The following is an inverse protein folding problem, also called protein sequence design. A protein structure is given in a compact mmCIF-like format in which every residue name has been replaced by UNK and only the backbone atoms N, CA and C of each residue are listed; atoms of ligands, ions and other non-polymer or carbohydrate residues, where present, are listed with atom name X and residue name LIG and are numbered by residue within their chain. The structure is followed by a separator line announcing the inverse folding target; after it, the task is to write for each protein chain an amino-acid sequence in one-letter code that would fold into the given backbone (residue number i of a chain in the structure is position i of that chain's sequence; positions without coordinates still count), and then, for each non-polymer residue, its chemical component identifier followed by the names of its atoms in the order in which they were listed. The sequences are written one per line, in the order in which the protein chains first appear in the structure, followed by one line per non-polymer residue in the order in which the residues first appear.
data_IF_097227300385
#
_entry.id   IF_097227300385
#
_cell.length_a   1.000
_cell.length_b   1.000
_cell.length_c   1.000
_cell.angle_alpha   90.00
_cell.angle_beta   90.00
_cell.angle_gamma   90.00
#
_symmetry.space_group_name_H-M   'P 1'
#
loop_
_entity.id
_entity.type
_entity.pdbx_description
1 polymer ?
#
# COMPACT_ATOMS: atom_id res chain seq x y z
N UNK A 1 -13.60 29.72 -8.04
CA UNK A 1 -13.79 28.06 -7.00
C UNK A 1 -12.90 28.23 -5.25
N UNK A 2 -14.01 27.99 -4.82
CA UNK A 2 -13.49 28.02 -3.44
C UNK A 2 -12.73 26.39 -2.97
N UNK A 3 -11.87 26.92 -1.98
CA UNK A 3 -11.53 25.61 -1.68
C UNK A 3 -11.84 23.98 -1.52
N UNK A 4 -13.18 23.79 -1.13
CA UNK A 4 -13.82 22.91 -0.31
C UNK A 4 -14.45 22.67 -1.93
N UNK A 5 -15.09 23.13 -2.85
CA UNK A 5 -15.04 22.93 -4.30
C UNK A 5 -13.90 22.52 -4.94
N UNK A 6 -12.70 22.71 -4.74
CA UNK A 6 -11.40 22.37 -5.28
C UNK A 6 -10.92 20.86 -5.19
N UNK A 7 -11.37 20.31 -3.66
CA UNK A 7 -10.90 19.35 -3.31
C UNK A 7 -12.04 18.37 -3.75
N UNK A 8 -13.35 18.77 -3.43
CA UNK A 8 -14.67 18.36 -4.02
C UNK A 8 -14.11 17.69 -5.85
N UNK A 9 -14.07 18.40 -6.18
CA UNK A 9 -13.35 17.84 -7.57
C UNK A 9 -12.63 16.96 -7.87
N UNK A 10 -11.32 17.37 -7.06
CA UNK A 10 -10.02 15.75 -7.00
C UNK A 10 -10.64 14.90 -6.46
N UNK A 11 -11.49 14.70 -5.81
CA UNK A 11 -12.09 13.20 -4.62
C UNK A 11 -13.15 13.24 -5.74
N UNK A 12 -13.72 13.62 -6.49
CA UNK A 12 -14.86 13.24 -7.46
C UNK A 12 -15.62 12.86 -5.99
N UNK A 13 -16.44 13.67 -5.24
CA UNK A 13 -16.92 13.75 -4.27
C UNK A 13 -18.09 14.79 -4.81
N UNK A 14 -19.58 15.13 -4.03
CA UNK A 14 -20.66 16.04 -3.91
C UNK A 14 -19.17 17.40 -2.87
N UNK A 15 -19.53 18.35 -3.34
CA UNK A 15 -18.89 19.69 -2.29
C UNK A 15 -19.78 19.92 -1.48
N UNK A 16 -20.79 19.48 -1.11
CA UNK A 16 -21.68 19.39 0.08
C UNK A 16 -21.06 18.74 0.86
N UNK A 17 -20.52 17.60 0.63
CA UNK A 17 -20.15 16.60 1.65
C UNK A 17 -18.96 17.39 1.94
N UNK A 18 -17.88 17.79 1.37
CA UNK A 18 -16.85 18.10 1.69
C UNK A 18 -16.98 19.30 2.83
N UNK A 19 -18.14 20.21 2.21
CA UNK A 19 -18.29 21.57 3.03
C UNK A 19 -19.09 21.32 4.44
N UNK A 20 -19.64 20.17 4.32
CA UNK A 20 -20.34 19.61 5.85
C UNK A 20 -19.21 19.27 6.83
N UNK A 21 -17.73 18.13 6.05
CA UNK A 21 -17.16 18.13 7.07
C UNK A 21 -16.50 19.43 7.72
N UNK A 22 -16.25 19.79 6.69
CA UNK A 22 -15.24 21.05 6.64
C UNK A 22 -16.04 22.13 8.61
N UNK A 23 -17.31 22.75 7.92
CA UNK A 23 -18.05 22.92 9.37
C UNK A 23 -17.88 22.13 10.59
N UNK A 24 -18.21 20.52 10.50
CA UNK A 24 -18.51 19.58 11.94
C UNK A 24 -17.09 19.51 12.13
N UNK A 25 -16.08 19.51 11.10
CA UNK A 25 -14.53 19.75 12.08
C UNK A 25 -13.79 20.55 12.80
N UNK A 26 -14.33 21.00 11.92
CA UNK A 26 -13.90 23.23 12.65
C UNK A 26 -14.62 23.05 14.05
N UNK A 27 -15.49 22.62 14.12
CA UNK A 27 -16.61 22.87 15.13
C UNK A 27 -15.95 21.98 16.46
N UNK A 28 -15.61 20.97 16.43
CA UNK A 28 -14.78 19.49 17.12
C UNK A 28 -13.61 20.13 17.20
N UNK A 29 -12.97 20.78 16.48
CA UNK A 29 -11.27 20.85 17.23
C UNK A 29 -10.71 22.70 16.90
N UNK A 30 -12.05 23.34 16.73
CA UNK A 30 -11.94 24.93 16.85
C UNK A 30 -10.49 25.28 15.69
N UNK A 31 -10.51 24.18 14.87
CA UNK A 31 -9.26 24.62 13.42
C UNK A 31 -10.18 25.48 12.53
N UNK A 32 -9.66 26.54 11.74
CA UNK A 32 -10.56 27.03 10.44
C UNK A 32 -9.98 27.28 9.45
N UNK A 33 -10.18 27.36 8.03
CA UNK A 33 -9.69 27.51 7.04
C UNK A 33 -8.59 26.43 6.65
N UNK A 34 -8.99 25.36 6.97
CA UNK A 34 -8.15 23.78 6.78
C UNK A 34 -8.15 23.76 5.37
N UNK A 35 -9.62 23.72 4.58
CA UNK A 35 -9.21 23.51 3.58
C UNK A 35 -8.45 24.22 2.51
N UNK A 36 -8.89 26.30 2.39
CA UNK A 36 -7.99 26.75 2.34
C UNK A 36 -6.41 26.32 2.21
N UNK A 37 -5.98 25.82 3.49
CA UNK A 37 -4.55 25.31 3.79
C UNK A 37 -4.28 24.49 3.05
N UNK A 38 -5.41 23.24 2.65
CA UNK A 38 -4.71 22.00 1.78
C UNK A 38 -4.86 22.55 0.74
N UNK A 39 -5.18 23.16 -0.02
CA UNK A 39 -5.14 24.11 -0.97
C UNK A 39 -3.94 24.85 -1.30
N UNK A 40 -3.76 25.66 -0.50
CA UNK A 40 -2.37 26.55 -0.99
C UNK A 40 -1.11 25.44 -1.07
N UNK A 41 -0.81 24.64 0.06
CA UNK A 41 -0.17 23.64 -0.02
C UNK A 41 0.04 23.12 -1.11
N UNK A 42 -1.11 22.36 -1.60
CA UNK A 42 -1.30 21.73 -2.74
C UNK A 42 -0.68 22.17 -3.84
N UNK A 43 -0.99 23.85 -4.48
CA UNK A 43 -0.71 24.79 -5.22
C UNK A 43 0.88 25.37 -4.93
N UNK A 44 1.33 25.53 -3.78
CA UNK A 44 2.95 25.34 -3.29
C UNK A 44 3.65 24.40 -3.86
N UNK A 45 3.20 23.03 -3.35
CA UNK A 45 3.76 21.81 -3.84
C UNK A 45 4.24 21.79 -5.36
N UNK A 46 3.15 21.77 -5.81
CA UNK A 46 2.90 21.81 -7.66
C UNK A 46 3.95 22.64 -7.65
N UNK A 47 3.87 23.94 -7.65
CA UNK A 47 4.69 24.92 -8.27
C UNK A 47 5.64 24.93 -7.73
N UNK A 48 6.56 24.28 -6.88
CA UNK A 48 7.86 24.03 -7.11
C UNK A 48 8.66 22.82 -7.01
N UNK A 49 7.30 21.48 -7.63
CA UNK A 49 7.79 20.80 -8.20
C UNK A 49 7.68 20.53 -9.83
N UNK A 50 7.23 21.31 -10.12
CA UNK A 50 7.28 22.05 -11.79
C UNK A 50 8.92 22.82 -12.22
N UNK A 51 8.45 23.58 -10.85
CA UNK A 51 9.97 24.61 -11.03
C UNK A 51 11.46 23.85 -11.19
N UNK A 52 11.29 22.70 -10.64
CA UNK A 52 12.69 21.50 -10.30
C UNK A 52 12.57 20.93 -11.36
N UNK A 53 11.66 20.69 -11.93
CA UNK A 53 11.44 19.86 -13.87
C UNK A 53 11.73 20.94 -14.60
N UNK A 54 11.98 22.02 -14.81
CA UNK A 54 11.73 22.98 -15.52
C UNK A 54 10.37 23.75 -16.19
N UNK A 55 9.56 23.06 -15.62
CA UNK A 55 8.00 22.98 -16.14
C UNK A 55 6.95 24.38 -15.59
N UNK A 56 6.10 25.12 -16.45
CA UNK A 56 5.10 25.80 -15.78
C UNK A 56 3.99 25.74 -15.67
N UNK A 57 3.25 25.80 -14.67
CA UNK A 57 1.90 25.80 -14.87
C UNK A 57 1.00 25.86 -15.78
N UNK A 58 1.22 26.08 -16.93
CA UNK A 58 0.54 26.32 -18.38
C UNK A 58 1.33 25.49 -19.29
N UNK A 59 2.23 24.36 -18.46
CA UNK A 59 2.22 23.02 -18.85
C UNK A 59 1.48 22.48 -19.27
N UNK A 60 0.86 21.12 -20.13
CA UNK A 60 -0.14 20.75 -20.88
C UNK A 60 0.27 19.26 -19.41
N UNK A 61 -0.76 18.71 -19.01
CA UNK A 61 -0.85 17.00 -18.84
C UNK A 61 0.50 16.40 -18.89
N UNK A 62 0.58 16.07 -20.44
CA UNK A 62 0.85 15.09 -20.97
C UNK A 62 2.66 15.55 -20.66
N UNK A 63 3.06 16.94 -21.27
CA UNK A 63 4.36 17.16 -20.22
C UNK A 63 4.96 17.00 -18.66
N UNK A 64 3.98 17.23 -18.13
CA UNK A 64 3.73 16.84 -16.69
C UNK A 64 4.00 15.56 -16.36
N UNK A 65 3.57 14.42 -16.92
CA UNK A 65 3.56 13.26 -17.03
C UNK A 65 4.54 12.84 -17.29
N UNK A 66 5.39 12.86 -18.60
CA UNK A 66 6.72 12.96 -19.62
C UNK A 66 7.78 13.20 -18.49
N UNK A 67 7.77 14.50 -17.74
CA UNK A 67 8.64 14.82 -16.60
C UNK A 67 8.90 14.02 -15.65
N UNK A 68 8.17 13.71 -15.41
CA UNK A 68 7.53 12.77 -13.84
C UNK A 68 8.07 11.44 -14.17
N UNK A 69 7.66 11.09 -15.41
CA UNK A 69 8.58 9.29 -15.76
C UNK A 69 9.93 9.93 -15.81
N UNK A 70 10.54 10.40 -16.69
CA UNK A 70 11.83 11.13 -16.73
C UNK A 70 11.87 11.04 -15.58
N UNK A 71 11.54 12.21 -14.30
CA UNK A 71 12.34 12.18 -12.97
C UNK A 71 12.69 10.22 -12.19
N UNK A 72 11.87 9.56 -12.35
CA UNK A 72 11.50 8.31 -12.01
C UNK A 72 12.87 7.52 -12.30
N UNK A 73 12.99 7.45 -13.97
CA UNK A 73 14.09 7.15 -14.40
C UNK A 73 15.41 7.18 -14.00
N UNK A 74 15.69 8.77 -13.78
CA UNK A 74 16.86 9.59 -13.60
C UNK A 74 16.94 8.69 -11.74
N UNK A 75 16.04 9.19 -10.97
CA UNK A 75 16.34 8.25 -9.35
C UNK A 75 16.03 6.89 -9.75
N UNK A 76 15.88 6.04 -10.38
CA UNK A 76 15.86 4.71 -10.46
C UNK A 76 17.33 4.34 -10.95
N UNK A 77 18.13 5.40 -11.84
CA UNK A 77 19.84 4.81 -12.17
C UNK A 77 20.00 5.46 -11.07
N UNK A 78 19.95 6.37 -9.79
CA UNK A 78 20.50 6.87 -8.81
C UNK A 78 20.33 5.59 -7.80
N UNK A 79 19.37 4.92 -7.72
CA UNK A 79 19.26 4.10 -6.45
C UNK A 79 20.10 2.65 -7.56
N UNK A 80 20.01 2.78 -8.61
CA UNK A 80 20.76 1.38 -9.00
C UNK A 80 22.32 1.56 -8.82
N UNK A 81 23.02 2.48 -9.21
CA UNK A 81 24.28 2.98 -9.04
C UNK A 81 24.91 2.77 -7.48
N UNK A 82 23.70 3.40 -6.77
CA UNK A 82 23.69 3.75 -5.15
C UNK A 82 23.67 2.47 -4.81
N UNK A 83 22.71 1.19 -4.74
CA UNK A 83 22.73 -0.02 -4.49
C UNK A 83 23.87 -0.90 -5.36
N UNK A 84 24.92 -0.22 -5.43
CA UNK A 84 25.72 -2.16 -6.07
C UNK A 84 26.15 -2.27 -7.58
N UNK A 85 24.57 -1.74 -8.45
CA UNK A 85 24.02 -2.32 -10.12
C UNK A 85 23.79 -3.55 -9.44
N UNK A 86 22.82 -3.63 -8.52
CA UNK A 86 21.74 -5.29 -8.59
C UNK A 86 21.12 -5.68 -9.73
N UNK A 87 21.23 -7.27 -9.39
CA UNK A 87 20.94 -7.99 -10.65
C UNK A 87 19.95 -8.70 -9.67
N UNK A 88 18.85 -8.36 -9.72
CA UNK A 88 17.45 -8.70 -9.67
C UNK A 88 17.08 -9.80 -9.19
N UNK A 89 17.49 -10.63 -10.59
CA UNK A 89 17.18 -12.03 -10.36
C UNK A 89 18.14 -13.33 -9.84
N UNK A 90 19.18 -12.39 -9.78
CA UNK A 90 20.26 -13.10 -8.83
C UNK A 90 19.96 -12.98 -7.12
N UNK A 91 19.45 -13.97 -6.51
CA UNK A 91 19.43 -14.34 -5.41
C UNK A 91 20.08 -13.36 -4.15
N UNK A 92 21.09 -13.44 -4.57
CA UNK A 92 22.48 -12.30 -3.81
C UNK A 92 21.88 -11.12 -3.63
N UNK A 93 22.43 -10.89 -4.93
CA UNK A 93 22.02 -9.42 -5.16
C UNK A 93 20.87 -8.99 -4.76
N UNK A 94 19.51 -9.42 -4.92
CA UNK A 94 18.12 -9.42 -4.56
C UNK A 94 18.35 -8.91 -3.20
N UNK A 95 18.48 -10.09 -2.55
CA UNK A 95 18.72 -10.05 -0.83
C UNK A 95 19.85 -9.02 -0.25
N UNK A 96 20.86 -8.51 -0.86
CA UNK A 96 21.47 -7.07 -0.47
C UNK A 96 20.31 -6.23 -0.91
N UNK A 97 19.83 -5.38 -1.89
CA UNK A 97 18.59 -4.41 -1.54
C UNK A 97 17.45 -4.89 -0.96
N UNK A 98 17.21 -5.66 -0.37
CA UNK A 98 16.01 -6.30 1.01
C UNK A 98 16.59 -6.14 2.04
N UNK A 99 18.32 -6.29 2.41
CA UNK A 99 18.38 -6.41 3.69
C UNK A 99 18.88 -4.48 3.90
N UNK A 100 19.29 -3.34 2.89
CA UNK A 100 19.36 -2.33 2.93
C UNK A 100 17.95 -1.82 3.40
N UNK A 101 16.56 -2.08 2.28
CA UNK A 101 15.35 -1.50 2.83
C UNK A 101 15.12 -1.50 4.28
N UNK A 102 15.44 -3.24 5.01
CA UNK A 102 15.18 -3.71 6.27
C UNK A 102 16.25 -2.78 7.29
N UNK A 103 16.95 -2.22 7.14
CA UNK A 103 17.86 -1.48 7.95
C UNK A 103 17.29 0.05 7.87
N UNK A 104 16.89 0.62 6.35
CA UNK A 104 16.02 1.99 6.44
C UNK A 104 14.91 2.19 7.38
N UNK A 105 14.10 0.36 7.64
CA UNK A 105 13.26 0.27 8.45
C UNK A 105 12.99 0.14 10.08
N UNK A 106 14.44 -0.12 10.53
CA UNK A 106 15.01 -0.15 11.73
C UNK A 106 14.65 -1.31 12.32
N UNK A 107 14.86 -2.34 11.44
CA UNK A 107 14.30 -4.34 12.17
C UNK A 107 13.24 -4.21 12.17
N UNK A 108 11.99 -4.13 12.04
CA UNK A 108 10.82 -4.22 12.51
C UNK A 108 10.67 -6.03 12.91
N UNK A 109 10.28 -5.94 14.14
CA UNK A 109 9.65 -6.95 14.77
C UNK A 109 8.27 -6.97 14.77
N UNK A 110 7.45 -8.00 14.87
CA UNK A 110 5.95 -8.47 14.93
C UNK A 110 5.19 -9.16 15.79
N UNK A 111 4.15 -9.92 16.11
CA UNK A 111 3.18 -11.13 16.33
C UNK A 111 3.08 -11.59 14.90
N UNK A 112 3.28 -12.90 14.92
CA UNK A 112 3.60 -14.07 13.63
C UNK A 112 2.69 -15.35 13.68
N UNK A 113 2.27 -15.68 12.49
CA UNK A 113 2.16 -17.12 13.30
C UNK A 113 3.36 -18.38 13.13
N UNK A 114 3.60 -19.04 14.02
CA UNK A 114 4.61 -19.90 14.39
C UNK A 114 4.70 -20.99 12.97
N UNK A 115 6.20 -21.69 12.78
CA UNK A 115 6.51 -21.92 11.65
C UNK A 115 5.99 -23.96 11.97
N UNK A 116 5.77 -24.13 13.11
CA UNK A 116 5.27 -25.38 13.21
C UNK A 116 3.56 -25.39 13.02
N UNK A 117 2.89 -24.00 13.66
CA UNK A 117 1.85 -24.08 13.03
C UNK A 117 1.31 -24.02 11.51
N UNK A 118 2.26 -23.22 10.84
CA UNK A 118 2.63 -22.91 9.55
C UNK A 118 2.21 -24.52 8.94
N UNK A 119 3.30 -25.51 9.27
CA UNK A 119 3.75 -26.88 8.76
C UNK A 119 2.74 -27.70 9.47
N UNK A 120 1.57 -27.47 9.98
CA UNK A 120 0.67 -28.27 10.40
C UNK A 120 -0.77 -27.55 9.57
N UNK A 121 -0.77 -26.75 8.84
CA UNK A 121 -1.96 -26.47 8.33
C UNK A 121 -1.38 -26.86 6.71
N UNK A 122 0.06 -26.91 6.67
CA UNK A 122 0.14 -27.42 5.02
C UNK A 122 -0.24 -28.72 4.92
N UNK A 123 -0.33 -29.52 6.26
CA UNK A 123 -0.27 -31.13 6.37
C UNK A 123 -1.39 -31.50 6.37
N UNK A 124 -2.19 -30.43 7.20
CA UNK A 124 -4.06 -30.73 6.97
C UNK A 124 -4.62 -30.50 4.99
N UNK A 125 -3.89 -29.42 4.50
CA UNK A 125 -4.28 -29.42 3.70
C UNK A 125 -3.27 -29.08 2.42
N UNK A 126 -2.44 -30.26 1.97
CA UNK A 126 -1.69 -30.05 1.42
C UNK A 126 -1.98 -29.59 0.06
N UNK A 127 -0.55 -28.41 -0.05
CA UNK A 127 -0.98 -27.81 -1.87
C UNK A 127 -0.44 -28.69 -2.89
N UNK A 128 -1.63 -29.30 -3.61
CA UNK A 128 -1.39 -30.24 -4.55
C UNK A 128 -0.08 -29.79 -6.03
N UNK A 129 -0.15 -28.81 -6.06
CA UNK A 129 0.24 -28.49 -7.43
C UNK A 129 1.66 -27.73 -7.37
N UNK A 130 1.93 -27.16 -5.90
CA UNK A 130 3.11 -27.46 -5.55
C UNK A 130 4.24 -28.68 -5.41
N UNK A 131 3.23 -29.24 -4.93
CA UNK A 131 4.19 -31.16 -4.50
C UNK A 131 4.31 -31.40 -6.18
N UNK A 132 3.85 -31.38 -7.06
CA UNK A 132 3.80 -31.92 -8.48
C UNK A 132 4.38 -31.08 -8.97
N UNK A 133 4.33 -29.92 -9.11
CA UNK A 133 5.42 -29.02 -9.77
C UNK A 133 6.67 -28.91 -9.92
N UNK A 134 7.10 -28.87 -8.13
CA UNK A 134 8.66 -29.39 -8.05
C UNK A 134 8.57 -30.58 -7.85
N UNK A 135 8.27 -31.98 -8.16
CA UNK A 135 7.94 -33.29 -8.39
C UNK A 135 8.51 -33.74 -6.94
N UNK A 136 7.97 -33.49 -5.76
CA UNK A 136 7.39 -34.02 -4.07
C UNK A 136 6.31 -35.53 -4.61
N UNK A 137 6.85 -36.62 -3.79
CA UNK A 137 6.16 -37.21 -3.69
C UNK A 137 4.85 -36.96 -2.53
N UNK A 138 4.95 -35.88 -1.42
CA UNK A 138 3.84 -35.68 -0.17
C UNK A 138 4.22 -34.20 0.32
N UNK A 139 3.21 -34.31 0.81
CA UNK A 139 4.07 -32.64 1.96
C UNK A 139 4.89 -33.01 2.78
N UNK A 140 5.07 -34.05 3.76
CA UNK A 140 6.21 -34.23 4.04
C UNK A 140 7.27 -33.81 3.80
N UNK A 141 8.02 -34.58 2.21
CA UNK A 141 9.15 -34.20 2.02
C UNK A 141 9.08 -33.00 1.07
N UNK A 142 8.03 -32.23 0.69
CA UNK A 142 8.44 -30.64 0.45
C UNK A 142 8.68 -30.13 2.08
N UNK A 143 8.02 -30.23 2.47
CA UNK A 143 8.27 -29.18 4.40
C UNK A 143 10.06 -29.71 4.58
N UNK A 144 10.08 -30.94 4.43
CA UNK A 144 11.85 -31.58 5.03
C UNK A 144 12.64 -30.91 3.98
N UNK A 145 12.60 -30.34 2.38
CA UNK A 145 13.51 -30.16 1.89
C UNK A 145 12.83 -28.41 1.64
N UNK A 146 11.83 -27.99 1.90
CA UNK A 146 12.11 -26.39 1.13
C UNK A 146 11.72 -25.75 2.46
N UNK A 147 12.21 -24.37 2.25
CA UNK A 147 11.87 -23.57 3.54
C UNK A 147 10.33 -23.22 3.78
N UNK A 148 9.95 -23.11 4.80
CA UNK A 148 8.46 -22.90 5.29
C UNK A 148 7.82 -21.58 4.36
N UNK A 149 8.64 -20.37 4.46
CA UNK A 149 8.47 -19.12 4.10
C UNK A 149 8.24 -19.46 2.27
N UNK A 150 9.10 -20.08 1.81
CA UNK A 150 8.89 -20.46 0.54
C UNK A 150 7.78 -21.25 0.00
N UNK A 151 7.30 -21.91 0.47
CA UNK A 151 6.18 -22.77 0.81
C UNK A 151 5.03 -21.87 0.38
N UNK A 152 4.73 -21.47 1.19
CA UNK A 152 3.61 -20.25 2.33
C UNK A 152 3.61 -18.45 1.09
N UNK A 153 4.84 -18.56 0.28
CA UNK A 153 4.67 -17.48 -0.72
C UNK A 153 4.23 -18.35 -1.48
N UNK A 154 4.45 -19.45 -2.46
CA UNK A 154 4.47 -19.92 -3.04
C UNK A 154 2.56 -20.27 -3.59
N UNK A 155 2.18 -20.45 -2.57
CA UNK A 155 0.65 -20.98 -2.38
C UNK A 155 -0.41 -20.01 -3.31
N UNK A 156 -0.06 -18.47 -2.94
CA UNK A 156 -0.76 -17.69 -3.40
C UNK A 156 -0.86 -17.76 -4.75
N UNK A 157 0.31 -18.53 -5.92
CA UNK A 157 0.42 -18.02 -7.43
C UNK A 157 0.35 -19.32 -7.76
N UNK A 158 0.58 -20.19 -6.85
CA UNK A 158 0.48 -21.75 -7.71
C UNK A 158 -0.30 -22.92 -7.48
N UNK A 159 -1.36 -22.60 -6.33
CA UNK A 159 -2.87 -22.75 -6.09
C UNK A 159 -3.75 -22.53 -6.33
N UNK A 160 -4.99 -23.05 -6.97
CA UNK A 160 -5.95 -22.56 -7.37
C UNK A 160 -6.93 -21.23 -6.48
N UNK A 161 -7.79 -20.62 -6.95
CA UNK A 161 -7.81 -19.26 -5.99
C UNK A 161 -8.88 -19.70 -5.30
N UNK A 162 -9.98 -20.91 -5.55
CA UNK A 162 -11.07 -21.26 -4.99
C UNK A 162 -10.35 -22.54 -3.52
N UNK A 163 -9.35 -23.28 -4.09
CA UNK A 163 -9.09 -23.98 -3.12
C UNK A 163 -8.21 -22.90 -2.16
N UNK A 164 -7.46 -22.47 -2.31
CA UNK A 164 -6.79 -21.38 -1.24
C UNK A 164 -7.62 -20.64 -0.47
N UNK A 165 -8.73 -19.71 -1.00
CA UNK A 165 -9.65 -19.25 -0.21
C UNK A 165 -10.81 -20.30 0.67
N UNK A 166 -10.97 -21.15 0.14
CA UNK A 166 -12.29 -22.05 0.66
C UNK A 166 -11.87 -23.24 1.24
N UNK A 167 -10.70 -23.51 1.04
CA UNK A 167 -10.31 -25.07 1.86
C UNK A 167 -8.97 -24.88 2.45
N UNK A 168 -7.86 -24.38 2.06
CA UNK A 168 -7.06 -23.35 2.82
C UNK A 168 -6.92 -23.06 4.05
N UNK A 169 -7.86 -21.25 3.45
CA UNK A 169 -7.66 -20.41 4.92
C UNK A 169 -9.00 -20.77 5.28
N UNK A 170 -9.81 -21.59 5.13
CA UNK A 170 -11.12 -22.17 5.91
C UNK A 170 -10.23 -22.45 7.47
N UNK A 171 -9.12 -22.93 7.55
CA UNK A 171 -8.11 -24.22 8.49
C UNK A 171 -8.05 -22.48 9.20
N UNK A 172 -7.98 -21.04 9.20
CA UNK A 172 -7.34 -19.74 9.54
C UNK A 172 -8.08 -19.94 11.16
N UNK A 173 -9.77 -20.48 11.00
CA UNK A 173 -10.99 -20.02 11.85
C UNK A 173 -10.04 -20.87 12.97
N UNK A 174 -9.35 -21.68 13.05
CA UNK A 174 -8.82 -22.88 14.38
C UNK A 174 -7.58 -22.23 14.77
N UNK A 175 -7.05 -20.82 14.71
CA UNK A 175 -5.97 -19.84 15.17
C UNK A 175 -6.39 -19.68 16.61
N UNK A 176 -5.53 -19.47 16.89
CA UNK A 176 -5.29 -19.30 18.61
C UNK A 176 -4.47 -17.97 18.80
N UNK A 177 -4.42 -17.33 19.37
CA UNK A 177 -2.92 -16.71 19.79
C UNK A 177 -1.71 -17.33 19.93
N UNK A 178 -2.30 -18.41 21.06
CA UNK A 178 -0.77 -19.58 21.48
C UNK A 178 -0.45 -19.62 20.04
N UNK A 179 -0.69 -20.09 18.36
CA UNK A 179 -0.65 -20.02 17.45
C UNK A 179 0.63 -19.15 16.85
N UNK A 180 0.79 -17.91 17.47
CA UNK A 180 1.72 -16.71 17.16
C UNK A 180 2.93 -16.35 18.26
N UNK A 181 4.09 -16.48 17.47
CA UNK A 181 4.77 -15.63 18.35
C UNK A 181 5.41 -14.08 17.70
N UNK A 182 6.84 -13.63 18.16
CA UNK A 182 7.19 -12.55 18.43
C UNK A 182 8.59 -13.02 17.75
N UNK A 183 8.58 -12.39 16.61
CA UNK A 183 9.76 -12.31 15.46
C UNK A 183 10.15 -11.40 15.02
N UNK A 184 11.00 -10.61 13.66
CA UNK A 184 11.56 -9.91 13.04
C UNK A 184 11.01 -10.32 12.03
N UNK A 185 10.38 -9.09 10.89
CA UNK A 185 10.24 -9.37 9.53
C UNK A 185 10.61 -10.18 8.86
N UNK A 186 10.80 -10.90 7.71
CA UNK A 186 11.57 -11.63 7.18
C UNK A 186 11.48 -10.86 5.77
N UNK A 187 12.89 -10.83 5.19
CA UNK A 187 12.70 -10.25 3.66
C UNK A 187 13.45 -11.30 2.87
N UNK A 188 13.32 -11.82 1.79
CA UNK A 188 13.89 -12.90 1.15
C UNK A 188 12.92 -12.78 -0.27
N UNK A 189 14.26 -13.41 -1.27
CA UNK A 189 13.71 -13.98 -2.74
C UNK A 189 14.05 -15.13 -2.69
N UNK A 190 12.70 -15.56 -3.26
CA UNK A 190 12.38 -16.59 -3.68
C UNK A 190 13.46 -17.41 -4.21
N UNK A 191 13.52 -18.76 -4.37
CA UNK A 191 14.38 -19.21 -5.29
C UNK A 191 14.05 -20.01 -7.01
N UNK A 192 14.53 -19.43 -7.87
CA UNK A 192 14.81 -19.54 -9.10
C UNK A 192 13.25 -20.67 -9.51
N UNK A 193 13.61 -21.58 -8.85
CA UNK A 193 12.54 -23.09 -9.45
C UNK A 193 10.89 -22.29 -9.11
N UNK A 194 10.81 -21.19 -8.12
CA UNK A 194 9.33 -20.55 -8.33
C UNK A 194 8.82 -20.06 -9.09
N UNK A 195 10.22 -18.90 -10.02
CA UNK A 195 9.94 -18.59 -10.89
C UNK A 195 8.88 -18.61 -11.87
N UNK A 196 9.36 -19.97 -12.76
CA UNK A 196 8.32 -20.46 -14.02
C UNK A 196 6.71 -20.49 -13.22
N UNK A 197 6.85 -21.32 -12.23
CA UNK A 197 5.38 -21.15 -11.64
C UNK A 197 4.68 -19.68 -11.22
N UNK A 198 5.79 -18.35 -11.22
CA UNK A 198 5.00 -17.56 -10.80
C UNK A 198 4.91 -16.37 -12.10
N UNK A 199 5.47 -16.70 -13.06
CA UNK A 199 5.89 -15.82 -14.69
C UNK A 199 4.21 -15.51 -14.61
N UNK A 200 3.21 -16.46 -15.03
CA UNK A 200 1.77 -15.73 -14.68
C UNK A 200 1.14 -14.89 -13.78
N UNK A 201 1.43 -14.86 -12.93
CA UNK A 201 1.02 -14.43 -11.72
C UNK A 201 1.57 -13.08 -11.73
N UNK A 202 3.37 -13.13 -12.03
CA UNK A 202 3.63 -11.81 -11.75
C UNK A 202 3.22 -10.67 -13.62
N UNK A 203 3.22 -11.47 -14.69
CA UNK A 203 2.90 -10.91 -15.33
C UNK A 203 1.26 -9.85 -15.18
N UNK A 204 0.49 -10.82 -14.31
CA UNK A 204 -0.74 -10.24 -14.33
C UNK A 204 -1.12 -9.00 -13.06
N UNK A 205 -0.21 -9.49 -12.23
CA UNK A 205 -0.14 -8.30 -10.87
C UNK A 205 0.90 -7.17 -11.20
N UNK A 206 1.41 -7.09 -12.33
CA UNK A 206 2.58 -5.96 -12.54
C UNK A 206 3.90 -5.63 -12.05
N UNK A 207 3.83 -6.45 -10.23
CA UNK A 207 4.93 -6.27 -9.67
C UNK A 207 5.43 -7.77 -9.61
N UNK A 208 6.84 -8.50 -9.11
CA UNK A 208 7.25 -9.04 -8.71
C UNK A 208 7.61 -9.08 -7.26
N UNK A 209 6.88 -8.32 -6.35
CA UNK A 209 6.89 -8.67 -4.71
C UNK A 209 5.43 -8.96 -4.60
N UNK A 210 5.26 -9.58 -3.36
CA UNK A 210 4.33 -10.01 -2.74
C UNK A 210 4.72 -10.11 -0.88
N UNK A 211 3.50 -10.19 -0.30
CA UNK A 211 4.03 -10.17 1.11
C UNK A 211 2.71 -11.19 1.89
N UNK A 212 2.92 -11.52 3.15
CA UNK A 212 2.29 -12.54 4.09
C UNK A 212 2.17 -11.56 6.02
N UNK A 213 1.73 -10.98 5.96
CA UNK A 213 1.13 -10.47 7.07
C UNK A 213 1.20 -10.92 8.39
N UNK A 214 1.15 -12.65 8.32
CA UNK A 214 0.15 -13.34 8.99
C UNK A 214 1.93 -14.23 8.78
N UNK A 215 2.50 -14.47 8.40
CA UNK A 215 3.61 -14.97 8.65
C UNK A 215 4.90 -14.13 8.53
N UNK A 216 4.60 -12.54 8.38
CA UNK A 216 5.70 -11.80 8.88
C UNK A 216 6.63 -11.66 7.80
N UNK A 217 6.33 -12.08 6.25
CA UNK A 217 7.32 -12.10 5.10
C UNK A 217 7.44 -11.25 3.97
N UNK A 218 8.03 -10.11 3.47
CA UNK A 218 8.23 -9.88 2.36
C UNK A 218 8.63 -10.99 0.87
N UNK A 219 8.35 -10.82 0.41
CA UNK A 219 9.07 -11.87 -0.79
C UNK A 219 8.83 -11.52 -2.07
N UNK A 220 10.42 -11.29 -3.18
CA UNK A 220 10.80 -11.21 -4.03
C UNK A 220 11.02 -12.46 -4.77
N UNK A 221 9.52 -12.08 -6.37
CA UNK A 221 10.12 -13.65 -6.95
C UNK A 221 11.11 -12.58 -8.18
N UNK A 222 12.00 -13.97 -8.53
CA UNK A 222 13.04 -13.76 -9.23
C UNK A 222 12.62 -13.42 -10.85
N UNK A 223 11.72 -12.46 -11.38
CA UNK A 223 11.50 -12.36 -12.71
C UNK A 223 11.60 -10.80 -12.67
N UNK A 224 12.24 -10.48 -13.72
CA UNK A 224 12.13 -9.09 -14.40
C UNK A 224 10.81 -8.61 -15.25
N UNK A 225 10.61 -7.43 -14.73
CA UNK A 225 9.52 -6.78 -15.82
C UNK A 225 9.92 -5.72 -17.08
N UNK A 226 11.45 -5.90 -17.15
CA UNK A 226 11.97 -4.77 -18.17
C UNK A 226 10.88 -3.81 -18.40
N UNK A 227 10.71 -3.11 -17.59
CA UNK A 227 9.68 -1.95 -16.98
C UNK A 227 10.66 -0.54 -16.47
N UNK A 228 10.63 0.49 -16.94
CA UNK A 228 11.83 1.37 -16.66
C UNK A 228 11.44 2.16 -15.12
N UNK A 229 11.92 1.94 -14.28
CA UNK A 229 11.73 2.42 -12.96
C UNK A 229 11.43 1.21 -12.24
N UNK A 230 11.91 0.23 -12.34
CA UNK A 230 11.10 -1.00 -11.75
C UNK A 230 12.14 -1.33 -10.05
N UNK A 231 13.90 -1.24 -10.25
CA UNK A 231 14.31 -1.11 -9.02
C UNK A 231 13.89 0.10 -7.92
N UNK A 232 13.32 0.58 -8.33
CA UNK A 232 12.71 1.95 -7.34
C UNK A 232 11.41 1.81 -7.14
N UNK A 233 10.49 1.33 -7.90
CA UNK A 233 9.51 0.31 -7.12
C UNK A 233 9.75 -0.67 -6.92
N UNK A 234 10.45 -1.40 -7.05
CA UNK A 234 10.42 -2.72 -6.04
C UNK A 234 10.78 -2.00 -4.65
N UNK A 235 11.89 -1.16 -4.43
CA UNK A 235 12.38 -0.60 -3.27
C UNK A 235 11.32 -0.33 -2.70
N UNK A 236 10.35 1.10 -3.12
CA UNK A 236 9.35 1.62 -2.41
C UNK A 236 8.21 0.94 -2.43
N UNK A 237 8.26 -0.47 -3.04
CA UNK A 237 7.02 -1.39 -2.51
C UNK A 237 7.50 -2.21 -0.85
N UNK A 238 8.15 -2.89 -1.54
CA UNK A 238 9.44 -3.01 0.02
C UNK A 238 9.25 -2.42 1.31
N UNK A 239 9.77 -0.82 0.90
CA UNK A 239 9.47 -0.06 2.11
C UNK A 239 8.04 0.10 2.66
N UNK A 240 7.38 0.12 1.78
CA UNK A 240 5.90 0.36 2.23
C UNK A 240 5.12 -1.01 2.71
N UNK A 241 5.43 -2.13 2.47
CA UNK A 241 4.89 -3.26 3.31
C UNK A 241 5.91 -3.60 4.85
N UNK A 242 7.24 -2.92 4.60
CA UNK A 242 7.86 -2.74 6.16
C UNK A 242 6.68 -1.83 7.24
N UNK A 243 6.13 -0.65 6.85
CA UNK A 243 5.30 0.03 7.49
C UNK A 243 3.93 -0.69 7.76
N UNK A 244 3.50 -1.81 6.85
CA UNK A 244 2.25 -2.58 6.77
C UNK A 244 2.47 -3.48 7.64
N UNK A 245 2.57 -4.75 7.70
CA UNK A 245 3.14 -5.30 8.48
C UNK A 245 3.37 -5.05 9.59
N UNK A 246 3.91 -4.14 10.58
CA UNK A 246 4.13 -3.87 11.82
C UNK A 246 2.98 -3.28 11.82
N UNK A 247 2.03 -2.72 11.18
CA UNK A 247 0.44 -2.01 11.84
C UNK A 247 -0.43 -3.19 11.45
N UNK A 248 -0.44 -3.99 11.02
CA UNK A 248 -1.12 -5.46 11.27
C UNK A 248 -1.14 -6.32 12.21
N UNK A 249 0.36 -6.04 12.26
CA UNK A 249 0.88 -6.98 13.59
C UNK A 249 0.42 -6.85 14.87
N UNK A 250 0.72 -5.34 14.84
CA UNK A 250 0.07 -4.60 16.59
C UNK A 250 -1.30 -5.00 16.75
N UNK A 251 -1.70 -5.16 15.05
CA UNK A 251 -3.92 -5.05 15.00
C UNK A 251 -3.72 -7.22 15.85
N UNK A 252 -2.93 -7.85 15.24
CA UNK A 252 -3.21 -9.17 15.54
C UNK A 252 -2.51 -9.10 17.28
N UNK A 253 -2.11 -8.44 17.82
CA UNK A 253 -1.43 -8.58 19.06
C UNK A 253 -2.48 -8.14 20.29
N UNK A 254 -3.24 -7.11 19.46
CA UNK A 254 -4.52 -6.27 20.25
C UNK A 254 -5.45 -7.20 19.83
N UNK A 255 -5.94 -7.93 19.38
CA UNK A 255 -6.77 -9.05 18.87
C UNK A 255 -6.42 -9.97 19.97
N UNK A 256 -5.18 -10.77 20.50
CA UNK A 256 -5.01 -11.72 20.95
C UNK A 256 -5.31 -11.30 22.45
N UNK A 257 -5.87 -10.66 22.74
CA UNK A 257 -6.29 -10.08 24.29
C UNK A 257 -7.54 -11.03 24.61
N UNK A 258 -8.60 -11.37 22.97
CA UNK A 258 -9.64 -12.12 23.10
C UNK A 258 -9.41 -13.13 22.77
N UNK A 259 -9.52 -14.39 22.88
CA UNK A 259 -9.42 -15.97 21.92
C UNK A 259 -10.25 -16.12 21.43
N UNK A 260 -11.54 -15.79 21.93
CA UNK A 260 -13.18 -16.19 20.93
C UNK A 260 -13.15 -15.01 20.14
N UNK A 261 -12.68 -14.01 19.53
CA UNK A 261 -12.40 -13.23 18.78
C UNK A 261 -11.55 -13.32 17.97
N UNK A 262 -10.86 -13.66 18.65
CA UNK A 262 -8.77 -13.61 17.34
C UNK A 262 -8.97 -14.11 15.77
N UNK A 263 -9.46 -15.40 15.85
CA UNK A 263 -9.49 -15.59 14.45
C UNK A 263 -10.40 -15.01 13.38
N UNK A 264 -11.63 -14.51 13.99
CA UNK A 264 -12.38 -13.74 12.95
C UNK A 264 -11.66 -12.67 13.00
N UNK A 265 -11.46 -11.91 13.68
CA UNK A 265 -10.51 -10.85 13.17
C UNK A 265 -9.61 -10.42 12.82
N UNK A 266 -8.90 -11.67 12.95
CA UNK A 266 -7.41 -11.71 12.13
C UNK A 266 -7.75 -12.13 10.42
N UNK A 267 -8.97 -12.70 10.20
CA UNK A 267 -9.55 -13.56 8.59
C UNK A 267 -9.89 -11.69 8.17
N UNK A 268 -10.66 -11.30 8.94
CA UNK A 268 -11.17 -10.08 8.70
C UNK A 268 -10.26 -9.04 8.23
N UNK A 269 -8.99 -8.81 9.12
CA UNK A 269 -7.89 -8.31 8.61
C UNK A 269 -7.08 -8.66 7.30
N UNK A 270 -7.02 -10.11 6.89
CA UNK A 270 -6.36 -10.49 6.15
C UNK A 270 -7.19 -10.18 5.03
N UNK A 271 -8.20 -10.66 4.85
CA UNK A 271 -9.37 -10.11 3.69
C UNK A 271 -9.65 -8.60 3.50
N UNK A 272 -8.67 -7.70 4.03
CA UNK A 272 -9.48 -6.33 4.02
C UNK A 272 -10.39 -6.15 3.62
N UNK A 273 -11.34 -6.37 4.96
CA UNK A 273 -12.90 -6.60 5.13
C UNK A 273 -13.31 -5.02 5.03
N UNK A 274 -14.01 -4.68 4.33
CA UNK A 274 -14.87 -3.39 4.72
C UNK A 274 -16.40 -3.20 4.58
N UNK A 275 -17.04 -2.09 5.38
CA UNK A 275 -18.42 -2.34 5.49
C UNK A 275 -18.78 -2.30 4.04
N UNK A 276 -20.23 -2.97 3.70
CA UNK A 276 -20.92 -3.33 2.62
C UNK A 276 -21.87 -2.59 2.89
N UNK A 277 -22.21 -1.90 3.40
CA UNK A 277 -23.68 -1.04 4.11
C UNK A 277 -23.36 0.10 4.61
N UNK A 278 -23.93 1.45 4.13
CA UNK A 278 -24.15 2.65 4.47
C UNK A 278 -23.99 2.41 6.21
N UNK A 279 -23.12 3.28 7.34
CA UNK A 279 -23.76 3.49 8.52
C UNK A 279 -25.02 4.03 8.84
N UNK A 280 -25.88 3.62 10.07
CA UNK A 280 -26.87 4.29 10.10
C UNK A 280 -26.52 5.48 10.72
N UNK A 281 -27.39 6.08 9.91
CA UNK A 281 -27.92 7.47 10.00
C UNK A 281 -27.85 7.99 11.50
N UNK A 282 -27.46 8.98 11.47
CA UNK A 282 -26.67 9.49 13.30
C UNK A 282 -28.15 9.98 14.08
N UNK A 283 -28.68 9.00 15.23
CA UNK A 283 -29.72 8.90 15.76
C UNK A 283 -30.37 10.67 16.46
N UNK A 284 -31.52 10.96 16.30
CA UNK A 284 -31.38 12.15 17.22
C UNK A 284 -31.27 13.77 16.61
N UNK A 285 -30.35 13.98 15.13
CA UNK A 285 -30.59 14.96 14.62
C UNK A 285 -29.20 15.54 14.97
N UNK A 286 -28.16 15.06 15.67
CA UNK A 286 -26.85 15.07 16.09
C UNK A 286 -26.25 15.73 14.88
N UNK A 287 -25.31 16.12 14.28
CA UNK A 287 -24.88 17.10 13.52
C UNK A 287 -23.41 15.98 13.49
N UNK A 288 -23.70 14.50 13.38
CA UNK A 288 -22.17 13.71 13.63
C UNK A 288 -21.64 13.75 12.39
N UNK A 289 -20.94 13.63 11.55
CA UNK A 289 -19.93 13.16 10.46
C UNK A 289 -19.59 12.11 10.73
N UNK A 290 -19.96 11.03 9.93
CA UNK A 290 -19.37 9.79 9.30
C UNK A 290 -18.35 9.65 9.01
N UNK A 291 -17.30 8.59 9.36
CA UNK A 291 -16.02 8.04 8.67
C UNK A 291 -16.30 6.58 8.36
N UNK A 292 -15.64 6.65 7.23
CA UNK A 292 -15.12 5.17 6.90
C UNK A 292 -13.58 4.48 7.18
N UNK A 293 -13.57 3.46 7.34
CA UNK A 293 -12.09 2.92 7.45
C UNK A 293 -12.22 1.78 6.42
N UNK A 294 -11.28 2.36 5.31
CA UNK A 294 -11.20 1.68 3.85
C UNK A 294 -9.62 0.95 3.93
N UNK A 295 -9.79 -0.43 4.31
CA UNK A 295 -8.52 -0.88 4.23
C UNK A 295 -7.83 -1.39 3.26
N UNK A 296 -8.31 -1.45 2.14
CA UNK A 296 -8.17 -2.08 0.84
C UNK A 296 -8.65 -1.26 -0.38
N UNK A 297 -7.81 -0.71 -1.58
CA UNK A 297 -7.86 -0.02 -2.56
C UNK A 297 -9.36 -0.38 -3.51
N UNK A 298 -10.44 0.21 -3.26
CA UNK A 298 -12.02 0.00 -3.69
C UNK A 298 -12.05 0.43 -5.31
N UNK A 299 -10.76 1.29 -5.74
CA UNK A 299 -11.26 1.55 -6.91
C UNK A 299 -10.49 1.18 -8.08
N UNK A 300 -9.90 0.35 -7.32
CA UNK A 300 -8.67 -1.30 -8.53
C UNK A 300 -9.96 -2.12 -8.64
N UNK A 301 -11.15 -2.14 -8.09
CA UNK A 301 -11.91 -3.33 -8.31
C UNK A 301 -12.96 -2.75 -8.96
N UNK A 302 -13.83 -1.43 -8.47
CA UNK A 302 -14.50 -0.70 -9.14
C UNK A 302 -14.31 1.15 -8.74
N UNK A 303 -13.96 1.64 -9.67
CA UNK A 303 -14.03 3.38 -9.70
C UNK A 303 -15.28 3.77 -9.13
N UNK A 304 -16.20 3.69 -9.46
CA UNK A 304 -17.72 4.22 -9.29
C UNK A 304 -18.00 3.81 -7.78
N UNK A 305 -17.15 2.90 -6.75
CA UNK A 305 -17.82 2.07 -5.57
C UNK A 305 -17.97 4.10 -5.02
N UNK A 306 -19.26 3.46 -4.27
CA UNK A 306 -19.80 4.84 -3.47
C UNK A 306 -18.90 4.96 -2.01
N UNK A 307 -17.70 4.26 -1.79
CA UNK A 307 -16.73 4.11 -0.65
C UNK A 307 -16.16 5.22 -1.08
N UNK A 308 -15.39 5.15 -2.15
CA UNK A 308 -14.67 6.45 -2.66
C UNK A 308 -15.33 8.03 -2.19
N UNK A 309 -16.45 7.97 -2.53
CA UNK A 309 -17.11 9.46 -2.47
C UNK A 309 -17.17 9.69 -1.52
N UNK A 310 -17.16 9.01 -0.06
CA UNK A 310 -17.54 8.85 1.62
C UNK A 310 -16.38 9.21 2.05
N UNK A 311 -16.48 9.80 3.16
CA UNK A 311 -15.60 10.33 4.04
C UNK A 311 -15.01 9.23 4.80
N UNK A 312 -13.47 9.21 4.56
CA UNK A 312 -12.85 7.71 5.12
C UNK A 312 -11.49 8.27 5.37
N UNK A 313 -10.43 7.14 6.17
CA UNK A 313 -9.56 6.99 6.75
C UNK A 313 -8.95 5.52 5.95
N UNK A 314 -7.77 5.55 5.22
CA UNK A 314 -7.73 4.43 4.40
C UNK A 314 -5.74 4.40 5.18
N UNK A 315 -5.73 3.23 5.74
CA UNK A 315 -4.08 2.75 6.45
C UNK A 315 -3.43 2.29 5.04
N UNK A 316 -3.33 1.89 4.07
CA UNK A 316 -2.88 1.79 3.32
C UNK A 316 -2.09 3.00 2.45
N UNK A 317 -3.20 4.43 2.29
CA UNK A 317 -2.26 5.38 2.44
C UNK A 317 -1.39 6.09 3.46
N UNK A 318 -1.69 5.57 4.26
CA UNK A 318 -0.62 5.83 5.73
C UNK A 318 0.71 5.07 5.49
N UNK A 319 0.61 4.00 4.88
CA UNK A 319 1.69 2.93 5.11
C UNK A 319 2.86 3.84 3.71
N UNK A 320 1.72 4.30 2.90
CA UNK A 320 2.88 5.00 1.74
C UNK A 320 3.22 6.54 2.48
N UNK A 321 2.42 6.75 2.97
CA UNK A 321 2.75 8.40 3.31
C UNK A 321 4.29 7.83 4.07
N UNK A 322 4.65 6.78 4.94
CA UNK A 322 5.62 6.58 5.75
C UNK A 322 6.77 6.18 4.95
N UNK A 323 6.18 5.27 4.34
CA UNK A 323 7.27 4.99 2.93
C UNK A 323 8.03 6.15 2.08
N UNK A 324 7.20 7.04 1.83
CA UNK A 324 7.91 8.23 1.30
C UNK A 324 8.95 8.64 2.19
N UNK A 325 8.66 8.98 3.04
CA UNK A 325 9.78 9.68 4.29
C UNK A 325 10.91 8.62 4.40
N UNK A 326 10.77 7.14 5.06
CA UNK A 326 11.72 6.61 4.10
C UNK A 326 12.62 6.37 3.53
N UNK A 327 11.83 6.32 2.05
CA UNK A 327 12.82 6.58 1.04
C UNK A 327 13.87 8.06 0.89
N UNK A 328 12.81 9.32 0.99
CA UNK A 328 14.20 10.12 1.19
C UNK A 328 15.00 10.15 2.28
N UNK A 329 14.86 9.56 3.25
CA UNK A 329 15.80 9.01 3.99
C UNK A 329 16.51 8.25 3.92
N UNK A 330 16.50 7.56 2.80
CA UNK A 330 17.66 6.05 2.44
C UNK A 330 19.00 6.67 1.20
N UNK A 331 18.45 8.05 1.03
CA UNK A 331 19.31 8.68 0.47
C UNK A 331 20.60 9.50 1.53
N UNK A 332 20.31 9.74 2.09
CA UNK A 332 21.18 9.68 3.83
C UNK A 332 21.78 8.44 3.99
N UNK A 333 21.35 7.62 3.63
CA UNK A 333 22.08 6.09 4.05
C UNK A 333 22.73 5.93 3.14
N UNK A 334 22.20 6.08 1.59
CA UNK A 334 23.03 5.66 0.44
C UNK A 334 23.12 6.69 -0.50
N UNK A 335 25.02 7.03 -0.33
CA UNK A 335 25.62 7.66 -1.51
C UNK A 335 25.59 8.67 -1.58
N UNK A 336 24.86 9.28 -1.00
CA UNK A 336 24.30 11.33 -0.78
C UNK A 336 23.59 11.56 -1.76
N UNK A 337 22.59 10.81 -2.31
CA UNK A 337 21.99 11.58 -3.40
C UNK A 337 20.14 11.45 -2.51
N UNK A 338 20.48 11.90 -0.81
CA UNK A 338 18.88 12.32 -0.42
C UNK A 338 18.25 13.19 -1.33
N UNK A 339 19.03 14.39 -1.38
CA UNK A 339 18.23 15.73 -2.56
C UNK A 339 17.46 15.00 -3.34
N UNK A 340 18.19 14.31 -4.15
CA UNK A 340 17.41 13.92 -5.40
C UNK A 340 15.92 12.94 -5.50
N UNK A 341 15.88 11.99 -3.94
CA UNK A 341 14.88 11.58 -3.57
C UNK A 341 13.76 12.42 -3.10
N UNK A 342 14.23 13.46 -2.25
CA UNK A 342 13.80 14.17 -1.43
C UNK A 342 12.78 14.97 -2.23
N UNK A 343 12.62 14.50 -3.85
CA UNK A 343 11.46 15.11 -4.46
C UNK A 343 10.23 14.94 -4.27
N UNK A 344 10.34 13.73 -4.12
CA UNK A 344 9.05 12.83 -3.75
C UNK A 344 8.43 13.00 -2.42
N UNK A 345 9.30 13.24 -1.46
CA UNK A 345 8.74 13.70 -0.30
C UNK A 345 7.21 14.27 0.14
N UNK A 346 6.43 14.06 0.64
CA UNK A 346 5.11 14.74 0.80
C UNK A 346 4.10 14.98 -0.08
N UNK A 347 4.07 14.49 -1.31
CA UNK A 347 3.84 14.48 -2.51
C UNK A 347 2.37 13.48 -2.69
N UNK A 348 1.97 12.66 -2.27
CA UNK A 348 1.28 11.01 -1.96
C UNK A 348 -0.06 11.98 -2.08
N UNK A 349 -0.60 13.24 -1.52
CA UNK A 349 -1.93 13.59 -1.59
C UNK A 349 -1.88 15.02 -2.34
N UNK A 350 -1.13 15.27 -3.26
CA UNK A 350 -0.29 16.31 -4.51
C UNK A 350 -0.78 16.17 -5.88
N UNK A 351 -1.78 16.99 -6.02
CA UNK A 351 -2.29 16.78 -7.77
C UNK A 351 -3.30 17.95 -7.67
N UNK A 352 -3.63 18.12 -9.47
CA UNK A 352 -4.48 19.04 -9.95
C UNK A 352 -4.85 18.75 -10.91
N UNK A 353 -5.97 19.44 -11.90
CA UNK A 353 -6.28 19.66 -13.32
C UNK A 353 -5.45 20.58 -14.11
N UNK A 354 -4.92 20.14 -15.08
CA UNK A 354 -4.47 20.28 -16.25
C UNK A 354 -4.90 19.81 -17.52
N UNK A 355 -4.43 20.70 -18.24
CA UNK A 355 -5.11 20.98 -19.73
C UNK A 355 -4.18 19.75 -20.39
N UNK A 356 -4.77 19.07 -21.14
CA UNK A 356 -4.41 17.75 -22.35
C UNK A 356 -4.39 19.03 -23.59
N UNK A 357 -3.37 18.15 -24.85
CA UNK A 357 -3.32 18.70 -25.87
C UNK A 357 -4.52 19.45 -26.87
N UNK A 358 -5.57 18.85 -26.36
CA UNK A 358 -6.81 18.88 -26.52
C UNK A 358 -7.58 19.93 -25.69
N UNK A 359 -6.54 20.25 -24.78
CA UNK A 359 -7.68 21.46 -24.01
C UNK A 359 -8.45 20.80 -23.19
N UNK A 360 -8.78 19.77 -22.99
CA UNK A 360 -9.71 19.50 -21.60
C UNK A 360 -8.48 18.96 -20.59
N UNK A 361 -9.34 19.38 -19.07
CA UNK A 361 -8.70 19.38 -18.01
C UNK A 361 -8.38 18.08 -17.49
N UNK A 362 -7.42 17.45 -17.57
CA UNK A 362 -7.39 16.10 -17.12
C UNK A 362 -6.29 16.14 -15.28
N UNK A 363 -6.98 15.13 -14.50
CA UNK A 363 -6.42 15.35 -13.49
C UNK A 363 -4.64 14.67 -13.39
N UNK A 364 -3.86 15.35 -12.84
CA UNK A 364 -2.49 14.79 -13.01
C UNK A 364 -1.91 14.80 -11.32
N UNK A 365 -1.61 13.06 -10.95
CA UNK A 365 -1.38 13.33 -9.60
C UNK A 365 0.34 13.12 -9.63
N UNK A 366 0.82 13.80 -8.59
CA UNK A 366 2.28 14.30 -8.57
C UNK A 366 3.05 12.79 -7.27
N UNK A 367 1.41 12.01 -6.75
CA UNK A 367 1.90 10.57 -6.36
C UNK A 367 3.31 9.72 -6.67
N UNK A 368 3.92 9.62 -6.09
CA UNK A 368 5.24 8.35 -6.95
C UNK A 368 4.24 7.09 -7.25
N UNK A 369 3.50 6.09 -6.68
CA UNK A 369 3.31 5.24 -6.65
C UNK A 369 2.12 5.47 -7.90
N UNK A 370 1.18 6.22 -7.94
CA UNK A 370 0.56 6.46 -9.23
C UNK A 370 1.35 6.69 -10.71
N UNK A 371 2.29 7.48 -10.34
CA UNK A 371 3.28 8.05 -11.60
C UNK A 371 3.55 6.66 -12.08
N UNK A 372 4.81 6.06 -11.23
CA UNK A 372 4.97 4.51 -11.18
C UNK A 372 4.29 3.29 -11.77
N UNK A 373 3.16 3.62 -11.13
CA UNK A 373 2.35 2.38 -12.27
C UNK A 373 1.59 2.68 -13.52
N UNK A 374 1.47 3.72 -13.82
CA UNK A 374 0.84 4.91 -14.83
C UNK A 374 1.99 3.98 -16.31
N UNK A 375 3.52 3.90 -15.94
CA UNK A 375 4.84 3.31 -16.46
C UNK A 375 4.71 2.05 -16.64
N UNK A 376 3.97 1.71 -16.21
CA UNK A 376 3.57 -0.19 -15.97
C UNK A 376 2.13 -0.43 -17.55
N UNK A 377 1.34 0.70 -17.06
CA UNK A 377 0.36 0.76 -17.89
C UNK A 377 0.07 1.81 -18.86
N UNK A 378 1.22 2.25 -19.52
CA UNK A 378 1.10 3.25 -20.82
C UNK A 378 0.50 2.72 -21.94
N UNK A 379 0.74 1.19 -22.12
CA UNK A 379 0.31 0.21 -22.79
C UNK A 379 -1.63 0.23 -23.30
N UNK A 380 -2.17 0.19 -21.81
CA UNK A 380 -3.15 0.33 -21.73
C UNK A 380 -3.70 1.45 -20.98
N UNK A 381 -3.55 2.78 -21.53
CA UNK A 381 -4.37 3.46 -21.67
C UNK A 381 -5.14 3.76 -19.83
N UNK A 382 -4.90 3.11 -18.88
CA UNK A 382 -5.64 3.38 -17.36
C UNK A 382 -4.86 3.82 -16.80
N UNK A 383 -5.45 5.50 -16.47
CA UNK A 383 -5.08 6.27 -15.32
C UNK A 383 -5.58 5.92 -14.02
N UNK A 384 -4.10 5.73 -13.36
CA UNK A 384 -4.15 5.65 -11.30
C UNK A 384 -4.25 6.57 -10.90
N UNK A 385 -5.49 7.00 -10.01
CA UNK A 385 -5.48 8.24 -8.89
C UNK A 385 -5.72 8.02 -7.63
N UNK A 386 -5.94 6.51 -7.50
CA UNK A 386 -6.68 5.98 -6.42
C UNK A 386 -5.51 6.11 -5.08
N UNK A 387 -3.88 6.51 -5.42
CA UNK A 387 -3.46 6.65 -4.48
C UNK A 387 -3.49 7.81 -4.03
N UNK A 388 -3.32 8.55 -4.72
CA UNK A 388 -3.05 10.11 -4.41
C UNK A 388 -4.88 10.37 -3.39
N UNK A 389 -5.84 10.11 -4.26
CA UNK A 389 -7.14 10.26 -3.74
C UNK A 389 -7.60 9.67 -2.04
N UNK A 390 -6.78 8.87 -1.99
CA UNK A 390 -7.00 7.94 -0.31
C UNK A 390 -5.54 8.52 0.25
N UNK A 391 -4.97 9.26 -0.16
CA UNK A 391 -3.93 9.95 0.76
C UNK A 391 -4.72 11.58 0.94
N UNK A 392 -5.15 11.79 -0.21
CA UNK A 392 -6.12 13.22 0.05
C UNK A 392 -7.29 13.28 1.21
N UNK A 393 -8.05 12.24 1.32
CA UNK A 393 -9.06 11.87 2.27
C UNK A 393 -8.11 11.86 3.48
N UNK A 394 -7.08 11.27 4.14
CA UNK A 394 -6.14 10.94 5.06
C UNK A 394 -5.45 12.57 5.72
N UNK A 395 -5.12 13.21 4.98
CA UNK A 395 -4.72 14.33 4.48
C UNK A 395 -5.56 15.70 5.57
N UNK A 396 -7.02 15.43 4.76
CA UNK A 396 -8.31 16.26 5.39
C UNK A 396 -8.03 15.66 6.98
N UNK A 397 -8.18 14.81 6.94
CA UNK A 397 -8.50 14.31 8.89
C UNK A 397 -7.18 14.70 9.62
N UNK A 398 -5.77 14.56 8.75
CA UNK A 398 -4.65 15.27 9.42
C UNK A 398 -4.73 16.12 10.10
N UNK A 399 -4.78 17.21 8.87
CA UNK A 399 -4.70 18.66 8.97
C UNK A 399 -5.75 19.36 10.76
N UNK A 400 -6.83 18.34 10.75
CA UNK A 400 -7.53 18.54 11.84
C UNK A 400 -7.07 18.02 12.93
N UNK A 401 -6.79 16.78 13.22
CA UNK A 401 -6.24 15.79 14.42
C UNK A 401 -5.05 15.16 14.27
N UNK A 402 -4.11 15.18 13.35
CA UNK A 402 -3.16 14.87 13.31
C UNK A 402 -2.63 13.56 12.97
N UNK A 403 -1.65 12.83 12.39
CA UNK A 403 -1.28 11.50 12.07
C UNK A 403 -1.41 10.43 13.16
N UNK A 404 -1.03 10.55 14.52
CA UNK A 404 -1.19 9.61 15.44
C UNK A 404 -2.30 9.69 15.80
N UNK A 405 -3.31 10.63 15.99
CA UNK A 405 -4.68 10.60 15.94
C UNK A 405 -5.51 9.95 14.78
N UNK A 406 -4.89 10.22 13.06
CA UNK A 406 -5.62 9.18 12.63
C UNK A 406 -5.13 7.63 12.77
N UNK A 407 -4.07 7.24 13.27
CA UNK A 407 -3.93 5.88 13.26
C UNK A 407 -4.43 5.26 14.09
N UNK A 408 -4.39 5.91 15.56
CA UNK A 408 -5.43 5.21 16.80
C UNK A 408 -6.81 4.97 16.40
N UNK A 409 -7.39 5.93 15.43
CA UNK A 409 -8.44 5.76 15.05
C UNK A 409 -8.84 4.64 13.74
N UNK A 410 -7.70 4.69 13.14
CA UNK A 410 -7.97 3.50 12.00
C UNK A 410 -8.24 2.11 13.34
N UNK A 411 -7.30 1.88 13.86
CA UNK A 411 -6.74 0.70 14.73
C UNK A 411 -7.78 0.67 15.82
N UNK A 412 -8.44 1.38 16.16
CA UNK A 412 -9.54 1.05 16.62
C UNK A 412 -11.01 0.96 16.29
N UNK A 413 -11.41 1.20 14.97
CA UNK A 413 -12.77 1.51 13.91
C UNK A 413 -12.05 -0.08 13.03
N UNK A 414 -11.24 -0.53 12.56
CA UNK A 414 -10.62 -1.12 11.43
C UNK A 414 -11.76 -2.35 11.36
N UNK A 415 -12.00 -3.11 12.70
CA UNK A 415 -13.14 -3.80 12.33
C UNK A 415 -14.77 -3.27 12.52
N UNK A 416 -14.90 -2.57 12.93
CA UNK A 416 -16.13 -1.92 12.69
C UNK A 416 -16.29 -1.15 11.27
N UNK A 417 -15.12 -0.65 10.84
CA UNK A 417 -15.24 -0.39 8.98
C UNK A 417 -15.72 1.25 9.32
N UNK A 418 -16.16 1.40 10.61
CA UNK A 418 -16.20 3.24 10.54
C UNK A 418 -16.47 3.71 11.92
N UNK A 419 -16.70 5.10 11.84
CA UNK A 419 -16.52 6.57 13.18
C UNK A 419 -17.30 7.34 13.06
N UNK A 420 -17.66 8.05 14.24
CA UNK A 420 -18.57 9.43 14.23
C UNK A 420 -17.51 10.52 14.93
N UNK A 421 -17.32 12.05 14.23
CA UNK A 421 -16.85 13.06 14.71
C UNK A 421 -17.76 13.72 15.40
#
# INVERSE_FOLDING_TARGET
MKSYEKIARILRTDRDNIRIIEERLAAVTGKKDVMDKIIEGNETMITDRLNLLGLAKTSSAKEIYDALISKIEADDNLLFEALGRPIITEMASSNYVLNVAKEIAGLPKGFFLKKEKAVKLLKNQPPQNIISSLGYKNVDELVEKEDIFGIFSAIRFLEDADWLNDVFFKQYETLKPSDFEEREIILKTLDQKWAVAAESFVRKKYHNISHLKEMGIIFVIPVVLGISGELLRMFSLVLHYLNEIPFYSSLFKKFAANEETFADNLISLLRGDVIDRQPPSPAGGDQKSQWLIVQRYLGKDDINDWRLSFPHLNPEALHWERMERMLSRAGDLLDGFAVDLAFWQNLNWVGDYFKDETGIEVLVSFNLVDTVMSLVMEKELVKYFYHHQESLWNRIFIEYFGEEKMEETIKENIIKGWFEI
#
